data_IF_709679555898
#
_entry.id   IF_709679555898
#
_cell.length_a   1.000
_cell.length_b   1.000
_cell.length_c   1.000
_cell.angle_alpha   90.00
_cell.angle_beta   90.00
_cell.angle_gamma   90.00
#
_symmetry.space_group_name_H-M   'P 1'
#
loop_
_entity.id
_entity.type
_entity.pdbx_description
1 polymer ?
#
# COMPACT_ATOMS: atom_id res chain seq x y z
N UNK A 1 9.51 22.27 -14.93
CA UNK A 1 10.08 21.62 -14.73
C UNK A 1 10.88 21.33 -13.26
N UNK A 2 10.48 22.08 -11.95
CA UNK A 2 11.14 21.79 -10.53
C UNK A 2 9.87 20.99 -10.24
N UNK A 3 9.12 20.37 -10.30
CA UNK A 3 7.89 19.54 -10.10
C UNK A 3 7.86 18.45 -9.36
N UNK A 4 8.81 17.37 -10.38
CA UNK A 4 8.81 15.99 -10.51
C UNK A 4 10.31 15.57 -9.37
N UNK A 5 11.52 16.48 -9.93
CA UNK A 5 12.27 16.40 -8.99
C UNK A 5 12.04 16.54 -7.63
N UNK A 6 11.20 17.45 -7.12
CA UNK A 6 10.60 17.77 -5.66
C UNK A 6 9.71 16.51 -5.16
N UNK A 7 9.23 15.93 -6.02
CA UNK A 7 8.77 14.46 -5.34
C UNK A 7 9.54 13.84 -5.15
N UNK A 8 10.71 13.00 -6.30
CA UNK A 8 11.48 12.11 -6.39
C UNK A 8 12.19 12.58 -4.81
N UNK A 9 12.94 13.41 -4.29
CA UNK A 9 13.53 14.20 -3.28
C UNK A 9 12.53 14.42 -1.75
N UNK A 10 11.76 13.64 -1.91
CA UNK A 10 10.62 14.71 -0.87
C UNK A 10 11.10 12.97 0.06
N UNK A 11 11.68 12.93 0.94
CA UNK A 11 11.54 12.35 1.97
C UNK A 11 11.88 10.90 1.52
N UNK A 12 11.65 9.35 1.92
CA UNK A 12 12.08 8.62 0.99
C UNK A 12 11.20 8.02 -0.40
N UNK A 13 10.61 9.34 -1.03
CA UNK A 13 9.64 8.93 -2.14
C UNK A 13 10.36 8.24 -3.12
N UNK A 14 11.80 8.72 -3.34
CA UNK A 14 12.87 8.58 -4.49
C UNK A 14 12.82 6.68 -3.92
N UNK A 15 13.69 6.31 -2.64
CA UNK A 15 13.19 5.13 -2.55
C UNK A 15 12.54 4.09 -2.53
N UNK A 16 11.19 4.32 -2.35
CA UNK A 16 9.81 3.90 -2.77
C UNK A 16 10.08 3.36 -4.11
N UNK A 17 10.20 4.49 -5.28
CA UNK A 17 10.44 4.50 -6.60
C UNK A 17 11.16 3.59 -6.66
N UNK A 18 12.74 3.30 -6.38
CA UNK A 18 13.52 2.94 -7.17
C UNK A 18 13.36 1.39 -6.48
N UNK A 19 12.75 1.10 -5.75
CA UNK A 19 12.40 0.10 -4.76
C UNK A 19 11.23 -0.90 -5.59
N UNK A 20 10.39 -0.24 -6.29
CA UNK A 20 9.32 -1.04 -7.07
C UNK A 20 10.07 -1.80 -8.28
N UNK A 21 10.75 -0.48 -8.65
CA UNK A 21 11.64 -1.01 -9.52
C UNK A 21 12.27 -2.51 -9.49
N UNK A 22 13.89 -2.19 -8.84
CA UNK A 22 13.98 -3.60 -8.10
C UNK A 22 13.19 -4.59 -8.23
N UNK A 23 12.11 -4.36 -7.01
CA UNK A 23 10.97 -5.88 -6.57
C UNK A 23 10.22 -6.21 -8.27
N UNK A 24 9.96 -5.09 -8.93
CA UNK A 24 9.69 -5.82 -10.46
C UNK A 24 10.21 -6.60 -11.09
N UNK A 25 11.44 -6.28 -10.96
CA UNK A 25 12.55 -7.20 -11.92
C UNK A 25 12.79 -8.30 -10.81
N UNK A 26 12.69 -8.55 -9.19
CA UNK A 26 13.04 -9.77 -8.77
C UNK A 26 11.87 -10.39 -9.02
N UNK A 27 10.83 -9.84 -8.37
CA UNK A 27 9.37 -11.26 -8.57
C UNK A 27 9.40 -11.97 -10.13
N UNK A 28 10.05 -11.51 -10.83
CA UNK A 28 10.58 -12.54 -12.21
C UNK A 28 11.04 -13.45 -11.51
N UNK A 29 11.76 -13.50 -10.55
CA UNK A 29 13.01 -14.82 -10.30
C UNK A 29 12.54 -15.28 -9.28
N UNK A 30 11.98 -14.55 -7.92
CA UNK A 30 11.69 -14.80 -7.09
C UNK A 30 10.09 -14.20 -6.65
N UNK A 31 9.09 -14.93 -6.91
CA UNK A 31 7.82 -14.28 -6.59
C UNK A 31 7.20 -14.43 -5.33
N UNK A 32 8.20 -14.61 -4.67
CA UNK A 32 7.87 -14.71 -3.01
C UNK A 32 7.98 -12.92 -2.64
N UNK A 33 8.44 -12.43 -3.66
CA UNK A 33 8.20 -10.53 -3.55
C UNK A 33 7.00 -9.88 -3.71
N UNK A 34 6.57 -10.78 -4.48
CA UNK A 34 5.00 -9.91 -5.05
C UNK A 34 4.68 -9.23 -4.41
N UNK A 35 4.26 -9.75 -3.20
CA UNK A 35 3.11 -8.60 -1.82
C UNK A 35 3.89 -7.72 -1.66
N UNK A 36 5.13 -7.75 -1.63
CA UNK A 36 6.12 -5.87 -1.55
C UNK A 36 5.96 -5.39 -2.13
N UNK A 37 5.76 -5.77 -3.97
CA UNK A 37 5.92 -5.23 -4.91
C UNK A 37 4.33 -4.63 -5.19
N UNK A 38 3.03 -4.99 -4.57
CA UNK A 38 2.16 -4.64 -4.39
C UNK A 38 1.94 -3.28 -3.35
N UNK A 39 2.18 -3.90 -2.23
CA UNK A 39 2.13 -2.75 -1.45
C UNK A 39 3.12 -1.38 -1.57
N UNK A 40 3.96 -1.38 -2.04
CA UNK A 40 5.00 -0.43 -2.31
C UNK A 40 4.56 0.39 -3.82
N UNK A 41 4.36 -0.21 -4.74
CA UNK A 41 3.87 0.47 -5.91
C UNK A 41 2.18 1.11 -5.37
N UNK A 42 1.29 0.78 -4.36
CA UNK A 42 0.21 0.82 -3.81
C UNK A 42 0.03 2.28 -3.25
N UNK A 43 1.34 2.17 -2.55
CA UNK A 43 1.92 3.28 -1.62
C UNK A 43 2.46 4.65 -2.08
N UNK A 44 3.05 4.42 -3.63
CA UNK A 44 3.69 4.99 -4.42
C UNK A 44 2.33 5.88 -4.74
N UNK A 45 1.34 4.84 -4.91
CA UNK A 45 -0.05 5.65 -5.95
C UNK A 45 -0.24 6.90 -4.67
N UNK A 46 -1.04 6.11 -3.12
CA UNK A 46 -1.25 7.24 -2.26
C UNK A 46 -0.23 8.47 -2.55
N UNK A 47 1.11 8.23 -2.44
CA UNK A 47 1.90 9.29 -2.15
C UNK A 47 1.99 10.37 -3.45
N UNK A 48 1.86 10.04 -4.69
CA UNK A 48 1.55 10.79 -6.02
C UNK A 48 -0.08 11.48 -5.81
N UNK A 49 -1.07 10.76 -5.53
CA UNK A 49 -2.45 10.59 -5.69
C UNK A 49 -2.76 11.65 -4.38
N UNK A 50 -2.76 10.71 -3.20
CA UNK A 50 -3.40 11.34 -1.88
C UNK A 50 -2.18 12.54 -1.78
N UNK A 51 -1.37 12.56 -1.52
CA UNK A 51 -0.20 13.42 -0.84
C UNK A 51 0.06 14.59 -1.82
N UNK A 52 0.38 14.61 -3.21
CA UNK A 52 0.64 15.39 -4.03
C UNK A 52 -0.50 16.54 -4.53
N UNK A 53 -1.61 15.64 -4.91
CA UNK A 53 -2.88 16.04 -5.52
C UNK A 53 -3.65 16.54 -4.31
N UNK A 54 -3.91 16.52 -3.37
CA UNK A 54 -4.44 16.91 -1.64
C UNK A 54 -3.64 18.21 -2.05
N UNK A 55 -2.34 18.51 -1.55
CA UNK A 55 -1.42 20.14 -1.31
C UNK A 55 -1.78 20.54 -2.31
N UNK A 56 -2.27 20.45 -3.55
CA UNK A 56 -2.42 21.28 -5.40
C UNK A 56 -4.17 21.16 -5.23
N UNK A 57 -4.74 20.59 -4.95
CA UNK A 57 -6.32 20.69 -5.13
C UNK A 57 -7.13 21.78 -4.40
N UNK A 58 -6.89 21.80 -2.99
CA UNK A 58 -7.33 22.20 -1.95
C UNK A 58 -7.93 23.71 -2.31
N UNK A 59 -7.07 24.47 -3.06
CA UNK A 59 -7.86 25.76 -3.81
C UNK A 59 -8.62 26.12 -5.02
N UNK A 60 -9.58 24.71 -5.02
CA UNK A 60 -9.93 24.87 -6.74
C UNK A 60 -11.51 23.35 -6.42
N UNK A 61 -11.65 23.20 -5.31
CA UNK A 61 -12.67 22.27 -4.85
C UNK A 61 -12.62 22.07 -3.53
N UNK A 62 -13.83 21.67 -3.19
CA UNK A 62 -14.12 20.72 -1.20
C UNK A 62 -13.03 19.49 -1.14
N UNK A 63 -12.26 19.74 -0.31
CA UNK A 63 -11.40 18.23 0.42
C UNK A 63 -12.56 17.39 0.30
N UNK A 64 -13.51 17.08 0.21
CA UNK A 64 -14.21 16.05 0.91
C UNK A 64 -14.78 15.28 -0.63
N UNK A 65 -14.92 16.03 -1.55
CA UNK A 65 -15.28 15.39 -2.85
C UNK A 65 -13.86 14.84 -3.32
N UNK A 66 -12.60 15.75 -3.48
CA UNK A 66 -11.35 15.24 -3.97
C UNK A 66 -10.79 13.84 -3.32
N UNK A 67 -11.01 14.04 -1.88
CA UNK A 67 -11.01 12.43 -1.17
C UNK A 67 -11.66 11.24 -1.96
N UNK A 68 -13.20 12.05 -2.02
CA UNK A 68 -13.93 10.57 -2.33
C UNK A 68 -13.63 10.75 -3.96
N UNK A 69 -13.39 11.13 -4.86
CA UNK A 69 -12.81 10.98 -6.32
C UNK A 69 -11.57 9.50 -6.31
N UNK A 70 -10.77 10.32 -5.03
CA UNK A 70 -9.46 9.23 -5.13
C UNK A 70 -9.80 8.07 -4.52
N UNK A 71 -10.77 7.94 -3.24
CA UNK A 71 -10.32 6.55 -2.58
C UNK A 71 -11.14 5.62 -4.20
N UNK A 72 -12.06 6.16 -5.16
CA UNK A 72 -12.71 5.27 -6.04
C UNK A 72 -11.14 4.93 -6.79
N UNK A 73 -10.42 5.84 -7.47
CA UNK A 73 -9.24 5.68 -7.66
C UNK A 73 -7.99 4.92 -7.78
N UNK A 74 -7.79 5.25 -6.20
CA UNK A 74 -7.23 4.07 -5.50
C UNK A 74 -7.57 3.23 -5.40
N UNK A 75 -9.16 2.17 -5.25
CA UNK A 75 -9.73 1.05 -5.57
C UNK A 75 -9.66 0.30 -6.89
N UNK A 76 -9.66 1.21 -8.02
CA UNK A 76 -9.43 1.12 -8.99
C UNK A 76 -8.15 0.61 -9.92
N UNK A 77 -6.84 1.51 -8.95
CA UNK A 77 -5.32 0.90 -9.21
C UNK A 77 -5.20 -0.42 -8.45
N UNK A 78 -5.73 -0.56 -7.45
CA UNK A 78 -5.39 -1.45 -6.74
C UNK A 78 -5.24 -3.15 -7.07
N UNK A 79 -6.79 -2.90 -7.82
CA UNK A 79 -8.04 -4.05 -8.74
C UNK A 79 -6.71 -4.26 -9.84
N UNK A 80 -6.48 -3.17 -10.48
CA UNK A 80 -5.59 -3.32 -11.59
C UNK A 80 -3.95 -3.72 -11.64
N UNK A 81 -3.40 -3.34 -10.64
CA UNK A 81 -2.35 -3.89 -9.96
C UNK A 81 -2.26 -5.31 -9.63
N UNK A 82 -3.53 -5.97 -8.42
CA UNK A 82 -3.91 -7.45 -8.44
C UNK A 82 -4.02 -8.32 -9.76
N UNK A 83 -4.60 -7.85 -10.58
CA UNK A 83 -4.92 -8.21 -11.95
C UNK A 83 -3.17 -8.70 -12.89
N UNK A 84 -2.34 -7.42 -12.75
CA UNK A 84 -1.27 -7.08 -13.73
C UNK A 84 -0.38 -8.89 -12.88
N UNK A 85 -0.38 -8.26 -11.37
CA UNK A 85 0.90 -8.31 -10.57
C UNK A 85 0.09 -10.48 -10.76
N UNK A 86 -1.02 -10.56 -10.51
CA UNK A 86 -1.79 -12.14 -10.67
C UNK A 86 -1.54 -12.76 -11.76
N UNK A 87 -1.60 -12.72 -12.91
CA UNK A 87 -1.61 -12.84 -14.73
C UNK A 87 -0.18 -12.82 -14.99
N UNK A 88 0.85 -11.82 -13.94
CA UNK A 88 2.27 -12.14 -14.51
C UNK A 88 3.24 -12.66 -13.57
N UNK A 89 2.74 -12.85 -12.25
CA UNK A 89 3.59 -13.41 -10.83
C UNK A 89 2.91 -14.87 -10.25
N UNK A 90 1.43 -14.95 -11.11
CA UNK A 90 0.84 -15.39 -10.45
C UNK A 90 -0.37 -15.34 -8.84
N UNK A 91 -1.67 -15.53 -9.02
CA UNK A 91 -2.68 -15.48 -8.27
C UNK A 91 -2.49 -15.43 -6.55
N UNK A 92 -1.53 -16.60 -5.91
CA UNK A 92 -1.51 -16.45 -4.62
C UNK A 92 -0.45 -15.37 -4.27
N UNK A 93 0.42 -15.33 -4.81
CA UNK A 93 1.39 -13.76 -4.22
C UNK A 93 0.82 -12.34 -4.79
N UNK A 94 0.09 -12.53 -5.96
CA UNK A 94 -0.45 -11.16 -5.93
C UNK A 94 -1.82 -10.95 -4.83
N UNK A 95 -2.44 -11.74 -4.29
CA UNK A 95 -3.62 -11.86 -3.71
C UNK A 95 -2.79 -11.46 -2.23
N UNK A 96 -1.69 -11.77 -1.81
CA UNK A 96 -0.87 -11.98 -0.66
C UNK A 96 -0.79 -10.63 -0.76
N UNK A 97 -0.57 -9.90 -1.48
CA UNK A 97 -0.57 -8.66 -1.41
C UNK A 97 -1.41 -7.64 -1.39
N UNK A 98 -2.49 -7.81 -1.36
CA UNK A 98 -3.92 -7.56 -1.68
C UNK A 98 -4.27 -7.54 -0.03
N UNK A 99 -4.12 -9.24 0.67
CA UNK A 99 -4.52 -9.05 1.97
C UNK A 99 -3.36 -8.28 3.28
N UNK A 100 -2.27 -8.04 2.52
CA UNK A 100 -1.29 -7.04 3.44
C UNK A 100 -1.87 -5.71 3.78
N UNK A 101 -2.62 -5.34 2.24
CA UNK A 101 -3.04 -4.05 2.52
C UNK A 101 -4.17 -3.82 3.03
N UNK A 102 -5.08 -5.31 2.92
CA UNK A 102 -6.76 -4.83 3.62
C UNK A 102 -5.69 -5.28 5.50
N UNK A 103 -5.04 -5.72 5.71
CA UNK A 103 -4.56 -5.96 6.99
C UNK A 103 -3.89 -4.29 8.11
N UNK A 104 -3.95 -3.16 6.89
CA UNK A 104 -2.91 -1.69 7.27
C UNK A 104 -1.58 -1.98 6.92
N UNK A 105 -1.11 -2.77 6.78
CA UNK A 105 0.09 -2.62 6.34
C UNK A 105 1.19 -1.31 5.20
N UNK A 106 -0.15 -1.45 4.38
CA UNK A 106 0.22 -0.61 3.57
C UNK A 106 0.37 1.22 3.79
N UNK A 107 -0.52 1.43 4.66
CA UNK A 107 -0.96 2.43 5.50
C UNK A 107 0.28 2.77 6.77
N UNK A 108 0.92 1.76 7.24
CA UNK A 108 1.92 2.13 8.56
C UNK A 108 2.98 2.37 7.18
N UNK A 109 3.36 1.46 6.25
CA UNK A 109 4.12 1.58 5.24
C UNK A 109 4.18 3.14 4.69
N UNK A 110 3.11 3.88 4.33
CA UNK A 110 2.64 5.05 4.08
C UNK A 110 3.47 6.07 5.21
N UNK A 111 3.00 5.90 6.34
CA UNK A 111 3.84 7.09 6.91
C UNK A 111 5.17 6.64 7.02
N UNK A 112 5.56 5.70 7.53
CA UNK A 112 7.17 5.29 7.53
C UNK A 112 8.06 5.91 5.72
N UNK A 113 7.69 5.55 5.04
CA UNK A 113 8.41 6.57 3.73
C UNK A 113 7.93 7.62 3.49
N UNK A 114 6.77 8.48 4.14
CA UNK A 114 6.52 9.84 4.77
C UNK A 114 7.08 10.04 5.86
N UNK A 115 8.29 9.83 6.62
CA UNK A 115 8.96 9.79 7.72
C UNK A 115 7.59 10.46 8.72
N UNK A 116 6.78 10.14 8.99
CA UNK A 116 5.40 11.19 9.85
C UNK A 116 5.34 10.34 10.76
N UNK A 117 5.19 10.89 12.11
CA UNK A 117 4.56 10.12 13.34
C UNK A 117 3.36 9.36 12.90
N UNK A 118 2.93 7.67 13.55
CA UNK A 118 2.20 7.18 13.59
C UNK A 118 0.57 7.80 13.90
N UNK A 119 -0.17 8.45 13.41
CA UNK A 119 -1.29 8.85 14.33
C UNK A 119 -2.01 7.91 15.57
N UNK A 120 -1.90 8.12 16.44
CA UNK A 120 -2.88 8.57 17.81
C UNK A 120 -4.38 7.37 17.63
N UNK A 121 -5.28 7.29 16.66
CA UNK A 121 -6.09 7.43 16.14
C UNK A 121 -5.99 6.99 14.52
N UNK A 122 -7.15 6.22 14.21
CA UNK A 122 -6.82 6.04 12.78
C UNK A 122 -8.73 5.64 12.31
N UNK A 123 -9.22 6.58 12.14
CA UNK A 123 -10.56 6.79 11.44
C UNK A 123 -10.65 6.30 10.12
N UNK A 124 -10.13 5.95 9.44
CA UNK A 124 -10.28 5.39 7.86
C UNK A 124 -9.78 4.45 7.72
N UNK A 125 -9.24 3.45 8.17
CA UNK A 125 -8.85 2.06 8.59
C UNK A 125 -9.99 0.99 8.75
N UNK A 126 -11.44 1.41 8.29
CA UNK A 126 -12.79 0.95 8.67
C UNK A 126 -12.15 -0.14 7.78
N UNK A 127 -11.66 -0.90 6.88
CA UNK A 127 -12.05 -1.71 5.68
C UNK A 127 -10.94 -2.93 6.20
N UNK A 128 -10.37 -2.43 7.34
CA UNK A 128 -9.64 -3.38 7.99
C UNK A 128 -9.95 -4.46 9.28
N UNK A 129 -9.61 -5.61 9.03
CA UNK A 129 -10.81 -6.78 10.17
C UNK A 129 -10.78 -5.86 11.77
N UNK A 130 -10.27 -5.67 12.39
CA UNK A 130 -10.25 -4.33 13.25
C UNK A 130 -11.22 -3.08 13.14
N UNK A 131 -10.62 -2.60 12.05
CA UNK A 131 -11.32 -1.14 11.57
C UNK A 131 -12.45 -1.24 11.44
N UNK A 132 -13.16 -2.23 10.66
CA UNK A 132 -14.65 -3.33 10.84
C UNK A 132 -15.56 -3.29 12.38
N UNK A 133 -14.80 -3.74 12.87
CA UNK A 133 -15.50 -4.08 14.43
C UNK A 133 -15.73 -3.28 15.21
N UNK A 134 -13.82 -2.09 15.48
CA UNK A 134 -13.77 -1.03 16.10
C UNK A 134 -14.49 0.53 15.86
N UNK A 135 -14.09 0.67 14.27
CA UNK A 135 -13.96 1.75 13.88
C UNK A 135 -13.40 3.11 13.54
N UNK A 136 -12.44 3.16 15.07
CA UNK A 136 -11.42 4.00 15.38
C UNK A 136 -10.49 3.29 16.12
N UNK A 137 -9.31 2.95 15.28
CA UNK A 137 -8.30 2.36 15.74
C UNK A 137 -7.41 2.94 16.71
N UNK A 138 -6.83 2.76 17.63
CA UNK A 138 -5.05 2.75 18.22
C UNK A 138 -4.46 2.66 17.84
N UNK A 139 -2.93 3.57 17.92
CA UNK A 139 -1.61 3.19 17.04
C UNK A 139 -1.26 1.77 17.49
N UNK A 140 -1.38 1.00 18.13
CA UNK A 140 -0.81 -0.33 18.58
C UNK A 140 -2.11 -1.36 18.05
N UNK A 141 -3.39 -0.99 18.28
CA UNK A 141 -4.29 -2.20 17.18
C UNK A 141 -3.58 -1.63 15.77
N UNK A 142 -3.51 -1.16 15.27
CA UNK A 142 -2.87 -0.67 13.72
C UNK A 142 -1.62 -1.15 13.57
N UNK A 143 -0.72 -1.30 14.44
CA UNK A 143 0.48 -2.19 14.23
C UNK A 143 0.45 -3.52 14.51
N UNK A 144 -0.98 -4.29 15.52
CA UNK A 144 -0.49 -5.95 15.81
C UNK A 144 -1.76 -6.40 14.54
N UNK A 145 -2.43 -5.47 13.66
CA UNK A 145 -3.11 -6.29 12.85
C UNK A 145 -2.09 -5.92 11.80
N UNK A 146 -1.16 -5.19 11.32
CA UNK A 146 -0.09 -4.90 10.61
C UNK A 146 0.99 -6.47 10.55
N UNK A 147 1.08 -6.46 11.61
CA UNK A 147 2.19 -7.66 12.12
C UNK A 147 1.51 -8.72 11.83
N UNK A 148 0.01 -9.21 12.02
CA UNK A 148 -0.74 -10.33 11.95
C UNK A 148 -0.91 -10.20 10.09
N UNK A 149 -0.82 -9.58 9.45
CA UNK A 149 -1.06 -9.68 8.28
C UNK A 149 0.34 -10.19 7.81
N UNK A 150 1.08 -9.80 7.84
CA UNK A 150 2.71 -9.70 7.64
C UNK A 150 2.62 -11.66 8.07
N UNK A 151 2.42 -12.03 8.80
CA UNK A 151 2.34 -13.32 9.73
C UNK A 151 1.52 -14.05 8.69
N UNK A 152 0.47 -13.98 8.37
CA UNK A 152 -0.61 -14.77 7.56
C UNK A 152 0.20 -14.69 6.32
N UNK A 153 0.28 -13.49 5.78
CA UNK A 153 1.37 -13.62 4.58
C UNK A 153 1.95 -14.55 4.29
N UNK A 154 3.31 -14.21 5.02
CA UNK A 154 4.20 -15.18 5.06
C UNK A 154 3.96 -17.18 4.49
N UNK A 155 3.20 -17.40 5.82
CA UNK A 155 2.53 -18.18 6.30
C UNK A 155 1.49 -19.17 4.95
N UNK A 156 1.04 -18.32 4.34
CA UNK A 156 0.71 -18.42 3.15
C UNK A 156 1.67 -19.02 2.04
N UNK A 157 2.20 -17.86 1.67
CA UNK A 157 3.36 -18.09 0.80
C UNK A 157 4.18 -19.27 0.71
N UNK A 158 4.79 -19.26 1.94
CA UNK A 158 5.72 -20.93 2.44
C UNK A 158 5.06 -21.71 2.28
N UNK A 159 3.21 -22.14 2.49
CA UNK A 159 2.73 -23.01 2.33
C UNK A 159 2.58 -23.32 1.02
N UNK A 160 2.28 -21.98 -0.02
CA UNK A 160 2.17 -22.34 -1.25
C UNK A 160 3.83 -22.69 -2.07
N UNK A 161 4.68 -22.07 -2.10
CA UNK A 161 6.08 -22.27 -2.23
C UNK A 161 6.64 -24.13 -2.28
N UNK A 162 6.26 -24.78 -0.95
CA UNK A 162 6.80 -25.68 0.06
C UNK A 162 6.05 -26.86 -0.90
N UNK A 163 4.62 -26.37 -1.23
CA UNK A 163 3.43 -27.54 -1.60
C UNK A 163 2.89 -27.75 -2.92
N UNK A 164 2.91 -26.56 -3.74
CA UNK A 164 1.89 -26.27 -5.06
C UNK A 164 3.21 -26.07 -5.72
N UNK A 165 3.71 -25.99 -5.87
CA UNK A 165 5.31 -25.88 -7.17
C UNK A 165 6.02 -27.21 -7.95
#
# INVERSE_FOLDING_TARGET
MNSLKNIFLYKLTGLNFLFVILLTILSFYIPFVVPLLFLLASNLFDILGYHFTLIRRTTKMPEKEIIKAYRINQLMFDMLLLLILGLLFGWIPALCGALLKMFGVQDVTYYLFLQKPLPEKWHWLKFTPFGFIKNNLTRIEVVVQAITGIVICTAVLVYYFNFWQ
#
